data_IF_111518235263
#
_entry.id   IF_111518235263
#
_cell.length_a   1.000
_cell.length_b   1.000
_cell.length_c   1.000
_cell.angle_alpha   90.00
_cell.angle_beta   90.00
_cell.angle_gamma   90.00
#
_symmetry.space_group_name_H-M   'P 1'
#
loop_
_entity.id
_entity.type
_entity.pdbx_description
1 polymer ?
#
# COMPACT_ATOMS: atom_id res chain seq x y z
N UNK A 1 -15.01 14.23 4.77
CA UNK A 1 -13.82 14.49 5.03
C UNK A 1 -13.26 16.05 5.63
N UNK A 2 -13.06 15.52 7.05
CA UNK A 2 -12.31 17.24 7.60
C UNK A 2 -11.30 16.84 7.80
N UNK A 3 -10.08 17.71 7.60
CA UNK A 3 -8.55 17.80 8.05
C UNK A 3 -8.43 18.49 9.39
N UNK A 4 -7.96 17.66 9.90
CA UNK A 4 -7.72 17.58 11.87
C UNK A 4 -6.48 18.12 12.09
N UNK A 5 -5.31 17.40 11.40
CA UNK A 5 -3.99 18.49 11.45
C UNK A 5 -3.11 18.10 9.86
N UNK A 6 -2.49 18.97 9.72
CA UNK A 6 -1.46 18.86 8.83
C UNK A 6 -0.06 18.92 9.11
N UNK A 7 1.06 18.18 9.10
CA UNK A 7 2.47 17.64 9.38
C UNK A 7 3.01 18.02 7.99
N UNK A 8 4.03 19.02 7.77
CA UNK A 8 4.29 18.98 6.68
C UNK A 8 6.39 19.21 7.18
N UNK A 9 6.95 18.19 6.02
CA UNK A 9 8.39 18.63 6.64
C UNK A 9 9.24 19.02 4.67
N UNK A 10 9.86 19.37 4.86
CA UNK A 10 10.95 20.01 4.52
C UNK A 10 11.52 19.33 3.37
N UNK A 11 10.94 19.03 2.09
CA UNK A 11 11.77 18.56 1.07
C UNK A 11 11.13 17.10 0.99
N UNK A 12 9.94 16.28 1.46
CA UNK A 12 9.85 15.08 1.58
C UNK A 12 8.24 15.70 1.34
N UNK A 13 7.29 16.30 1.79
CA UNK A 13 6.18 16.36 1.61
C UNK A 13 4.90 16.71 3.00
N UNK A 14 3.93 16.33 2.81
CA UNK A 14 2.72 16.62 4.33
C UNK A 14 1.77 15.07 4.15
N UNK A 15 1.96 15.08 5.96
CA UNK A 15 1.23 14.30 6.38
C UNK A 15 -0.32 14.65 6.44
N UNK A 16 -1.64 14.49 6.60
CA UNK A 16 -2.97 14.47 6.79
C UNK A 16 -3.38 13.31 7.94
N UNK A 17 -3.70 14.21 8.92
CA UNK A 17 -4.30 13.40 9.33
C UNK A 17 -6.44 13.69 9.09
N UNK A 18 -7.22 13.05 8.88
CA UNK A 18 -8.30 13.48 9.05
C UNK A 18 -9.24 12.43 9.33
N UNK A 19 -10.64 13.33 10.22
CA UNK A 19 -11.81 12.76 10.08
C UNK A 19 -12.57 12.33 9.41
N UNK A 20 -13.19 11.17 8.76
CA UNK A 20 -13.97 10.76 8.10
C UNK A 20 -15.43 10.14 8.95
N UNK A 21 -15.58 10.85 10.06
CA UNK A 21 -16.86 10.46 10.98
C UNK A 21 -17.71 11.38 10.73
N UNK A 22 -18.80 11.35 11.41
CA UNK A 22 -19.92 11.99 11.69
C UNK A 22 -20.50 12.50 12.75
N UNK A 23 -21.08 13.73 13.36
CA UNK A 23 -21.35 13.69 14.45
C UNK A 23 -21.67 13.11 15.70
N UNK A 24 -20.12 13.05 16.51
CA UNK A 24 -20.52 12.08 17.71
C UNK A 24 -19.35 11.11 17.53
N UNK A 25 -18.76 10.57 16.49
CA UNK A 25 -18.33 9.23 16.05
C UNK A 25 -16.85 9.69 15.37
N UNK A 26 -15.44 9.89 15.93
CA UNK A 26 -14.52 10.40 14.91
C UNK A 26 -13.98 8.79 14.78
N UNK A 27 -13.70 9.08 13.24
CA UNK A 27 -13.04 8.01 12.41
C UNK A 27 -11.82 9.05 11.76
N UNK A 28 -10.86 8.51 12.42
CA UNK A 28 -9.51 9.36 12.30
C UNK A 28 -8.29 8.32 11.16
N UNK A 29 -7.75 8.89 10.08
CA UNK A 29 -6.81 8.13 9.61
C UNK A 29 -6.17 9.59 8.50
N UNK A 30 -5.01 8.82 8.72
CA UNK A 30 -3.55 9.53 7.67
C UNK A 30 -3.45 9.28 6.29
N UNK A 31 -3.19 10.25 5.66
CA UNK A 31 -2.15 9.87 4.14
C UNK A 31 -1.63 11.03 3.87
N UNK A 32 -0.81 10.82 2.93
CA UNK A 32 -0.02 11.27 2.70
C UNK A 32 0.64 12.08 1.37
N UNK A 33 1.10 12.86 1.47
CA UNK A 33 1.51 13.72 -0.07
C UNK A 33 3.24 13.88 0.15
N UNK A 34 3.87 13.13 -0.99
CA UNK A 34 5.06 13.15 -0.81
C UNK A 34 5.66 12.87 -2.39
N UNK A 35 7.36 12.61 -2.13
CA UNK A 35 7.47 12.25 -3.37
C UNK A 35 9.06 11.29 -2.94
N UNK A 36 9.71 10.78 -4.19
CA UNK A 36 10.57 10.37 -3.55
C UNK A 36 11.99 10.47 -3.35
N UNK A 37 12.97 10.30 -2.36
CA UNK A 37 13.44 10.82 -2.66
C UNK A 37 15.38 11.15 -3.05
N UNK A 38 15.33 12.89 -3.07
CA UNK A 38 16.27 13.01 -4.60
C UNK A 38 15.51 13.20 -5.64
N UNK A 39 14.39 13.18 -5.51
CA UNK A 39 13.42 13.24 -6.93
C UNK A 39 12.27 14.27 -6.77
N UNK A 40 12.77 15.45 -7.98
CA UNK A 40 11.56 16.36 -7.95
C UNK A 40 10.26 15.62 -8.15
N UNK A 41 9.25 16.28 -7.56
CA UNK A 41 8.03 15.72 -6.83
C UNK A 41 7.00 15.98 -8.72
N UNK A 42 7.70 17.26 -9.19
CA UNK A 42 7.34 17.36 -10.84
C UNK A 42 7.41 16.12 -11.87
N UNK A 43 8.40 15.21 -11.16
CA UNK A 43 9.00 13.95 -11.82
C UNK A 43 8.56 12.55 -11.79
N UNK A 44 8.16 12.76 -10.03
CA UNK A 44 7.93 11.90 -9.99
C UNK A 44 6.90 11.39 -8.42
N UNK A 45 5.39 11.75 -8.44
CA UNK A 45 4.39 11.93 -7.46
C UNK A 45 4.41 10.71 -6.44
N UNK A 46 4.13 10.76 -5.27
CA UNK A 46 3.82 9.65 -4.57
C UNK A 46 2.81 10.15 -3.51
N UNK A 47 1.77 9.61 -3.61
CA UNK A 47 0.31 9.78 -2.98
C UNK A 47 0.49 8.35 -1.64
N UNK A 48 0.18 8.21 -0.49
CA UNK A 48 -0.16 7.38 0.00
C UNK A 48 -1.26 7.55 1.09
N UNK A 49 -2.23 6.44 0.75
CA UNK A 49 -3.59 6.25 1.14
C UNK A 49 -3.88 5.02 2.42
N UNK A 50 -4.71 5.64 3.27
CA UNK A 50 -5.27 4.48 3.94
C UNK A 50 -6.42 3.60 4.09
N UNK A 51 -6.89 2.41 4.16
CA UNK A 51 -7.80 1.68 3.31
C UNK A 51 -8.46 1.10 4.75
N UNK A 52 -8.14 1.63 6.02
CA UNK A 52 -8.77 1.41 6.99
C UNK A 52 -8.99 2.08 8.05
N UNK A 53 -9.57 2.77 9.12
CA UNK A 53 -9.08 3.28 10.41
C UNK A 53 -8.75 2.22 11.05
N UNK A 54 -7.89 2.81 11.87
CA UNK A 54 -6.79 1.62 12.50
C UNK A 54 -6.19 0.66 11.32
N UNK A 55 -6.18 -0.40 11.87
CA UNK A 55 -5.37 -1.33 11.08
C UNK A 55 -6.04 -3.18 11.82
N UNK A 56 -6.91 -4.27 11.07
CA UNK A 56 -7.13 -5.51 12.06
C UNK A 56 -5.87 -6.22 11.89
N UNK A 57 -4.55 -5.67 11.85
CA UNK A 57 -3.25 -7.12 11.51
C UNK A 57 -2.96 -6.50 13.16
N UNK A 58 -2.37 -5.42 13.48
CA UNK A 58 -1.94 -5.05 14.85
C UNK A 58 -0.75 -5.39 15.11
N UNK A 59 0.36 -5.15 13.61
CA UNK A 59 1.66 -5.00 14.04
C UNK A 59 2.44 -4.13 14.82
N UNK A 60 3.21 -5.11 15.79
CA UNK A 60 3.89 -4.25 16.59
C UNK A 60 4.21 -3.02 17.01
N UNK A 61 4.87 -3.26 15.80
CA UNK A 61 5.82 -1.87 15.49
C UNK A 61 4.89 -0.54 14.81
N UNK A 62 3.97 -0.86 14.34
CA UNK A 62 2.76 -0.20 13.75
C UNK A 62 1.79 0.67 14.17
N UNK A 63 1.73 2.35 14.40
CA UNK A 63 0.94 3.11 14.94
C UNK A 63 0.02 2.84 14.85
N UNK A 64 -0.47 2.44 13.50
CA UNK A 64 -2.06 2.17 12.83
C UNK A 64 -2.75 0.47 13.20
N UNK A 65 -1.80 -0.26 14.01
CA UNK A 65 -1.93 -1.38 14.31
C UNK A 65 -2.54 -1.33 15.90
N UNK A 66 -1.48 -0.20 16.85
CA UNK A 66 -1.98 0.28 18.18
C UNK A 66 -2.94 0.73 18.40
N UNK A 67 -3.73 1.39 17.50
CA UNK A 67 -5.05 2.37 17.33
C UNK A 67 -6.16 1.15 17.19
N UNK A 68 -5.89 -0.01 16.65
CA UNK A 68 -6.76 -1.18 16.69
C UNK A 68 -7.37 -1.05 15.48
N UNK A 69 -8.93 -1.80 15.25
CA UNK A 69 -9.44 -1.76 13.96
C UNK A 69 -10.65 -1.06 14.40
N UNK A 70 -10.88 0.26 13.93
CA UNK A 70 -12.28 1.04 13.45
C UNK A 70 -12.99 1.00 12.02
N UNK A 71 -12.51 0.38 11.32
CA UNK A 71 -13.53 0.05 10.14
C UNK A 71 -12.77 -0.15 8.92
N UNK A 72 -13.59 -0.85 7.71
CA UNK A 72 -12.75 -0.45 6.44
C UNK A 72 -13.15 0.36 5.82
N UNK A 73 -12.46 1.00 5.25
CA UNK A 73 -13.21 2.28 4.52
C UNK A 73 -13.44 2.40 2.92
N UNK A 74 -14.51 2.71 2.62
CA UNK A 74 -15.40 2.68 1.09
C UNK A 74 -14.15 3.40 -0.15
N UNK A 75 -15.02 3.14 -1.15
CA UNK A 75 -14.02 3.23 -2.19
C UNK A 75 -13.73 5.22 -2.43
N UNK A 76 -15.34 5.91 -1.90
CA UNK A 76 -14.94 7.14 -1.98
C UNK A 76 -14.13 7.59 -0.83
N UNK A 77 -14.08 6.93 0.37
CA UNK A 77 -13.51 7.70 1.51
C UNK A 77 -11.97 7.14 0.91
N UNK A 78 -11.49 6.56 0.08
CA UNK A 78 -10.08 6.59 -0.34
C UNK A 78 -10.07 7.10 -1.22
N UNK A 79 -10.65 7.15 -2.02
CA UNK A 79 -10.48 8.20 -3.59
C UNK A 79 -10.68 9.90 -2.71
N UNK A 80 -11.00 10.18 -1.98
CA UNK A 80 -11.74 11.26 -1.21
C UNK A 80 -10.01 11.74 -0.85
N UNK A 81 -9.03 10.76 -0.48
CA UNK A 81 -7.88 10.92 0.07
C UNK A 81 -7.16 11.57 -1.57
N UNK A 82 -7.12 11.28 -2.27
CA UNK A 82 -6.40 11.04 -3.28
C UNK A 82 -6.81 12.38 -4.15
N UNK A 83 -8.01 12.69 -4.10
CA UNK A 83 -8.82 13.71 -4.61
C UNK A 83 -8.45 15.21 -3.75
N UNK A 84 -8.27 14.58 -2.63
CA UNK A 84 -8.05 15.73 -1.13
C UNK A 84 -6.52 16.52 -1.96
N UNK A 85 -5.43 15.10 -1.89
CA UNK A 85 -4.05 15.74 -2.57
C UNK A 85 -4.09 16.61 -3.66
N UNK A 86 -4.77 16.04 -4.66
CA UNK A 86 -4.56 16.48 -5.70
C UNK A 86 -5.10 18.37 -6.33
N UNK A 87 -6.23 18.38 -4.96
CA UNK A 87 -6.77 20.08 -5.07
C UNK A 87 -5.85 20.83 -4.39
N UNK A 88 -4.95 19.94 -3.38
CA UNK A 88 -4.07 20.96 -2.17
C UNK A 88 -2.74 21.14 -3.44
N UNK A 89 -2.66 20.63 -4.44
CA UNK A 89 -1.82 20.79 -5.19
C UNK A 89 -2.43 21.20 -6.74
N UNK A 90 -2.71 22.44 -6.77
CA UNK A 90 -3.01 23.62 -8.12
C UNK A 90 -2.16 22.81 -9.20
N UNK A 91 -1.12 23.35 -8.98
CA UNK A 91 -0.08 22.94 -10.79
C UNK A 91 0.59 21.55 -11.11
N UNK A 92 -0.44 20.63 -10.32
CA UNK A 92 -0.13 19.05 -10.74
C UNK A 92 -1.10 19.20 -11.25
N UNK A 93 -1.00 17.95 -12.02
CA UNK A 93 -2.78 17.33 -12.93
C UNK A 93 -1.94 16.04 -12.57
N UNK A 94 -3.05 15.02 -11.88
CA UNK A 94 -3.07 13.61 -11.77
C UNK A 94 -2.88 12.53 -13.32
N UNK A 95 -4.00 13.25 -13.92
CA UNK A 95 -3.98 13.08 -15.28
C UNK A 95 -3.19 12.99 -16.35
N UNK A 96 -2.03 13.84 -15.93
CA UNK A 96 -0.88 14.56 -17.03
C UNK A 96 0.55 14.45 -16.62
N UNK A 97 0.62 14.09 -15.22
CA UNK A 97 1.55 14.22 -14.59
C UNK A 97 2.43 12.69 -14.84
N UNK A 98 3.95 13.14 -15.33
CA UNK A 98 4.87 11.80 -16.38
C UNK A 98 4.48 10.92 -14.66
N UNK A 99 4.75 11.17 -13.69
CA UNK A 99 4.34 9.18 -12.76
C UNK A 99 4.10 9.85 -11.68
N UNK A 100 2.73 9.18 -11.33
CA UNK A 100 2.40 9.66 -10.13
C UNK A 100 1.66 8.21 -9.58
N UNK A 101 2.48 8.21 -8.28
CA UNK A 101 2.31 6.46 -7.83
C UNK A 101 1.03 6.97 -6.37
N UNK A 102 0.00 6.01 -6.66
CA UNK A 102 -1.03 5.93 -5.62
C UNK A 102 -0.62 4.47 -5.07
N UNK A 103 -0.16 4.34 -3.62
CA UNK A 103 -0.01 3.46 -2.72
C UNK A 103 -0.81 3.20 -1.61
N UNK A 104 -1.57 2.26 -1.57
CA UNK A 104 -2.66 1.70 -0.63
C UNK A 104 -1.97 1.13 0.48
N UNK A 105 -1.53 1.58 1.16
CA UNK A 105 -0.10 1.46 2.41
C UNK A 105 -0.24 2.02 3.36
N UNK A 106 -0.74 3.35 3.97
CA UNK A 106 -0.70 3.81 5.38
C UNK A 106 -1.34 3.45 6.21
N UNK A 107 -2.92 3.51 6.49
CA UNK A 107 -3.69 2.94 7.49
C UNK A 107 -3.82 1.79 6.75
N UNK A 108 -3.97 0.48 7.53
CA UNK A 108 -5.09 -0.93 6.96
C UNK A 108 -4.18 -1.46 6.69
N UNK A 109 -5.04 -3.32 6.27
CA UNK A 109 -4.39 -4.17 5.58
C UNK A 109 -5.22 -4.17 4.44
N UNK A 110 -4.64 -3.70 2.75
CA UNK A 110 -5.64 -3.74 2.32
C UNK A 110 -6.12 -5.33 1.39
N UNK A 111 -5.77 -5.89 1.47
CA UNK A 111 -6.65 -7.54 1.43
C UNK A 111 -7.51 -7.98 1.94
N UNK A 112 -7.69 -7.09 3.73
CA UNK A 112 -9.22 -7.24 4.31
C UNK A 112 -9.92 -6.06 4.20
N UNK A 113 -9.91 -5.25 3.03
CA UNK A 113 -10.77 -4.44 2.80
C UNK A 113 -11.06 -4.88 1.15
N UNK A 114 -12.29 -5.04 1.18
CA UNK A 114 -13.31 -6.02 -0.12
C UNK A 114 -13.65 -4.65 -0.98
N UNK A 115 -13.45 -3.37 -0.39
CA UNK A 115 -13.41 -2.18 -1.25
C UNK A 115 -12.15 -1.54 -1.75
N UNK A 116 -11.21 -1.75 -1.46
CA UNK A 116 -9.74 -1.87 -2.18
C UNK A 116 -9.51 -2.20 -3.91
N UNK A 117 -10.10 -3.79 -3.99
CA UNK A 117 -10.20 -4.20 -5.61
C UNK A 117 -11.01 -2.94 -6.61
N UNK A 118 -12.90 -2.36 -5.87
CA UNK A 118 -13.47 -1.57 -6.56
C UNK A 118 -12.56 0.17 -6.69
N UNK A 119 -12.24 0.13 -5.91
CA UNK A 119 -11.28 1.77 -5.79
C UNK A 119 -10.19 1.50 -6.22
N UNK A 120 -9.31 0.13 -6.67
CA UNK A 120 -8.60 0.37 -7.99
C UNK A 120 -9.21 0.73 -9.23
N UNK A 121 -10.51 -0.19 -9.65
CA UNK A 121 -10.71 0.52 -11.16
C UNK A 121 -11.03 1.36 -10.73
N UNK A 122 -11.99 2.13 -10.06
CA UNK A 122 -12.15 3.37 -10.12
C UNK A 122 -11.30 4.82 -10.17
N UNK A 123 -10.27 4.71 -9.37
CA UNK A 123 -8.79 5.06 -9.59
C UNK A 123 -8.06 5.17 -10.86
N UNK A 124 -8.19 4.19 -11.51
CA UNK A 124 -8.18 4.35 -13.31
C UNK A 124 -8.87 4.79 -14.23
N UNK A 125 -10.22 4.85 -13.64
CA UNK A 125 -10.99 6.04 -14.80
C UNK A 125 -11.05 6.85 -13.86
N UNK A 126 -11.05 7.42 -13.23
CA UNK A 126 -10.70 8.89 -12.53
C UNK A 126 -9.59 9.56 -12.78
N UNK A 127 -8.32 8.61 -13.10
CA UNK A 127 -7.02 9.01 -13.85
C UNK A 127 -6.49 8.23 -14.84
N UNK A 128 -7.19 8.62 -15.93
CA UNK A 128 -6.62 8.04 -17.12
C UNK A 128 -5.34 8.19 -17.37
N UNK A 129 -4.15 7.97 -16.89
CA UNK A 129 -2.85 8.66 -17.12
C UNK A 129 -2.19 7.37 -17.26
N UNK A 130 -1.00 7.43 -18.08
CA UNK A 130 -0.65 6.13 -18.83
C UNK A 130 0.87 6.39 -17.17
N UNK A 131 1.33 6.84 -16.68
CA UNK A 131 2.18 7.50 -15.62
C UNK A 131 1.69 6.91 -14.95
N UNK A 132 0.55 6.91 -14.75
CA UNK A 132 -0.18 6.29 -13.27
C UNK A 132 0.32 5.04 -12.62
N UNK A 133 0.36 4.47 -11.61
CA UNK A 133 1.39 3.41 -10.90
C UNK A 133 0.24 3.31 -9.70
N UNK A 134 -0.64 2.46 -9.62
CA UNK A 134 -1.53 1.92 -8.94
C UNK A 134 -0.40 0.62 -7.54
N UNK A 135 0.08 1.20 -6.34
CA UNK A 135 0.58 0.47 -5.43
C UNK A 135 -0.07 -0.22 -4.17
N UNK A 136 0.01 -1.66 -4.01
CA UNK A 136 -0.36 -2.25 -2.51
C UNK A 136 0.85 -2.43 -1.83
N UNK A 137 0.87 -2.54 -0.39
CA UNK A 137 1.90 -3.21 0.34
C UNK A 137 0.39 -4.21 1.45
N UNK A 138 1.12 -5.42 1.72
CA UNK A 138 0.16 -6.30 2.63
C UNK A 138 1.18 -7.29 3.14
N UNK A 139 0.69 -7.63 4.27
CA UNK A 139 0.99 -8.73 5.04
C UNK A 139 1.00 -10.13 4.73
N UNK A 140 0.22 -10.26 3.53
CA UNK A 140 -1.02 -11.56 3.35
C UNK A 140 -1.34 -12.37 4.00
N UNK A 141 -2.48 -11.46 5.17
CA UNK A 141 -3.20 -12.71 6.30
C UNK A 141 -3.50 -14.00 5.25
N UNK A 142 -3.50 -14.89 6.07
CA UNK A 142 -4.20 -16.19 5.78
C UNK A 142 -5.68 -16.03 6.37
N UNK A 143 -6.65 -16.25 5.51
CA UNK A 143 -8.16 -16.18 5.80
C UNK A 143 -8.86 -16.45 4.47
N UNK A 144 -10.21 -16.77 4.60
CA UNK A 144 -10.88 -17.43 3.62
C UNK A 144 -10.95 -16.94 2.51
N UNK A 145 -11.01 -15.33 2.50
CA UNK A 145 -11.34 -14.02 1.95
C UNK A 145 -10.18 -13.64 1.40
N UNK A 146 -8.82 -14.11 1.21
CA UNK A 146 -7.67 -13.19 0.98
C UNK A 146 -7.44 -14.28 -0.12
N UNK A 147 -6.97 -15.04 -0.53
CA UNK A 147 -6.94 -15.80 -1.60
C UNK A 147 -7.61 -15.73 -2.72
N UNK A 148 -8.92 -15.73 -2.87
CA UNK A 148 -9.47 -14.99 -3.97
C UNK A 148 -9.01 -13.75 -3.79
N UNK A 149 -9.24 -12.69 -3.28
CA UNK A 149 -9.24 -10.93 -3.30
C UNK A 149 -7.56 -11.16 -4.12
N UNK A 150 -6.64 -12.18 -4.19
CA UNK A 150 -5.36 -12.53 -4.79
C UNK A 150 -5.26 -12.20 -6.14
N UNK A 151 -6.39 -13.19 -6.66
CA UNK A 151 -6.93 -13.41 -7.62
C UNK A 151 -7.25 -12.80 -8.21
N UNK A 152 -8.28 -12.17 -7.43
CA UNK A 152 -9.41 -11.31 -8.20
C UNK A 152 -8.19 -9.84 -8.90
N UNK A 153 -7.23 -9.43 -7.43
CA UNK A 153 -6.35 -7.80 -7.74
C UNK A 153 -5.71 -8.33 -8.84
N UNK A 154 -5.03 -9.84 -9.71
CA UNK A 154 -4.27 -10.21 -10.80
C UNK A 154 -5.11 -9.50 -11.55
N UNK A 155 -6.48 -9.78 -11.98
CA UNK A 155 -7.44 -9.49 -12.78
C UNK A 155 -7.42 -7.62 -13.14
N UNK A 156 -7.65 -7.42 -11.86
CA UNK A 156 -7.62 -5.67 -11.91
C UNK A 156 -6.36 -5.63 -12.11
N UNK A 157 -5.00 -5.63 -11.76
CA UNK A 157 -3.86 -5.69 -12.36
C UNK A 157 -3.89 -5.25 -14.07
N UNK A 158 -4.29 -6.62 -14.61
CA UNK A 158 -4.02 -7.09 -16.15
C UNK A 158 -4.87 -5.95 -16.55
N UNK A 159 -6.28 -5.82 -16.56
CA UNK A 159 -7.24 -4.59 -16.83
C UNK A 159 -6.86 -3.38 -16.60
N UNK A 160 -6.50 -2.66 -15.41
CA UNK A 160 -6.37 -1.23 -15.36
C UNK A 160 -5.37 -0.89 -15.26
N UNK A 161 -4.62 -1.89 -14.94
CA UNK A 161 -3.11 -0.95 -15.10
C UNK A 161 -1.57 -2.21 -15.62
N UNK A 162 -2.08 -2.69 -17.09
CA UNK A 162 -1.00 -3.33 -17.83
C UNK A 162 0.41 -2.92 -18.24
N UNK A 163 1.52 -2.94 -18.57
CA UNK A 163 2.88 -2.83 -18.98
C UNK A 163 3.61 -2.02 -17.58
N UNK A 164 3.64 -2.83 -16.13
CA UNK A 164 4.29 -2.59 -15.02
C UNK A 164 3.73 -1.13 -14.74
N UNK A 165 2.70 -1.04 -14.74
CA UNK A 165 1.46 0.19 -13.66
C UNK A 165 0.97 -0.09 -12.78
N UNK A 166 1.56 -1.47 -12.00
CA UNK A 166 1.14 -1.74 -10.64
C UNK A 166 2.44 -2.62 -10.13
N UNK A 167 2.23 -2.23 -8.64
CA UNK A 167 3.13 -2.63 -7.51
C UNK A 167 2.78 -3.37 -6.34
N UNK A 168 3.21 -4.59 -6.45
CA UNK A 168 2.56 -5.24 -5.31
C UNK A 168 4.00 -5.23 -4.16
N UNK A 169 3.61 -5.58 -3.24
CA UNK A 169 4.69 -5.15 -1.88
C UNK A 169 4.38 -6.22 -1.03
N UNK A 170 5.17 -6.76 -0.93
CA UNK A 170 4.72 -8.14 0.78
C UNK A 170 5.57 -7.41 1.96
N UNK A 171 4.74 -7.12 3.44
CA UNK A 171 5.97 -6.52 4.48
C UNK A 171 5.83 -7.69 4.87
N UNK A 172 7.54 -8.24 4.63
CA UNK A 172 8.03 -9.35 5.76
C UNK A 172 8.19 -9.11 6.91
N UNK A 173 8.87 -8.05 6.50
CA UNK A 173 10.16 -7.27 8.53
C UNK A 173 11.09 -8.63 8.54
N UNK A 174 10.77 -10.30 8.49
CA UNK A 174 11.93 -10.53 8.54
C UNK A 174 11.99 -12.25 7.40
N UNK A 175 13.34 -12.52 7.23
CA UNK A 175 13.28 -14.09 6.45
C UNK A 175 13.28 -15.18 7.40
N UNK A 176 13.05 -14.80 8.89
CA UNK A 176 12.55 -15.71 10.16
C UNK A 176 11.35 -15.58 10.59
N UNK A 177 10.52 -17.13 10.01
CA UNK A 177 9.26 -17.05 9.86
C UNK A 177 9.07 -16.89 11.46
N UNK A 178 9.39 -17.09 12.57
CA UNK A 178 9.40 -17.26 14.34
C UNK A 178 9.08 -15.23 14.26
N UNK A 179 10.70 -14.74 14.28
CA UNK A 179 10.74 -13.44 14.72
C UNK A 179 9.34 -12.77 13.75
N UNK A 180 9.25 -12.89 12.23
CA UNK A 180 8.02 -12.65 11.33
C UNK A 180 6.56 -12.44 12.35
N UNK A 181 6.84 -13.86 12.75
CA UNK A 181 5.49 -14.34 13.59
C UNK A 181 5.48 -13.18 15.21
N UNK A 182 6.60 -12.55 15.49
CA UNK A 182 6.40 -11.60 16.51
C UNK A 182 6.00 -10.21 16.26
N UNK A 183 6.32 -10.11 15.05
CA UNK A 183 6.26 -8.42 14.62
C UNK A 183 4.92 -8.38 14.35
N UNK A 184 4.44 -9.32 13.12
CA UNK A 184 3.02 -9.12 12.67
C UNK A 184 2.09 -10.76 13.49
N UNK A 185 1.29 -10.35 14.04
CA UNK A 185 0.93 -11.59 15.24
C UNK A 185 -0.26 -11.78 14.73
N UNK A 186 -0.87 -11.92 13.54
CA UNK A 186 -1.86 -12.77 12.63
C UNK A 186 -1.47 -13.79 12.11
N UNK A 187 -2.07 -15.02 11.93
CA UNK A 187 -1.86 -16.15 10.69
C UNK A 187 -1.77 -15.21 9.20
N UNK A 188 -0.34 -15.52 8.53
CA UNK A 188 -0.44 -15.15 7.22
C UNK A 188 0.43 -16.03 6.65
N UNK A 189 0.24 -15.67 5.01
CA UNK A 189 1.38 -16.51 4.18
C UNK A 189 2.98 -16.59 4.75
N UNK A 190 2.99 -17.93 4.48
CA UNK A 190 4.52 -18.36 4.79
C UNK A 190 5.44 -17.74 3.81
N UNK A 191 6.84 -17.76 3.81
CA UNK A 191 7.82 -16.58 2.48
C UNK A 191 7.52 -18.01 1.09
N UNK A 192 7.39 -19.18 1.61
CA UNK A 192 7.52 -20.04 0.39
C UNK A 192 6.27 -19.84 -0.13
N UNK A 193 5.40 -19.82 0.32
CA UNK A 193 4.17 -19.55 -0.43
C UNK A 193 3.57 -18.10 -0.85
N UNK A 194 4.43 -16.85 -0.30
CA UNK A 194 4.82 -15.67 -1.44
C UNK A 194 5.96 -15.64 -2.15
N UNK A 195 6.79 -16.61 -2.18
CA UNK A 195 7.65 -16.99 -3.40
C UNK A 195 6.55 -17.48 -4.24
N UNK A 196 5.63 -18.61 -4.38
CA UNK A 196 4.83 -19.75 -5.07
C UNK A 196 4.09 -18.18 -5.64
N UNK A 197 3.64 -17.73 -4.97
CA UNK A 197 2.20 -16.65 -5.67
C UNK A 197 3.46 -15.61 -6.76
N UNK A 198 5.20 -15.31 -6.06
CA UNK A 198 5.45 -14.15 -6.95
C UNK A 198 5.18 -15.29 -8.63
N UNK A 199 5.97 -16.54 -8.80
CA UNK A 199 6.19 -17.03 -9.86
C UNK A 199 4.49 -16.67 -10.73
N UNK A 200 3.12 -17.10 -10.31
CA UNK A 200 2.36 -16.84 -11.05
C UNK A 200 1.75 -15.46 -11.42
N UNK A 201 2.39 -14.67 -10.27
CA UNK A 201 1.36 -13.02 -10.32
C UNK A 201 2.32 -12.24 -11.53
N UNK A 202 3.38 -13.12 -12.30
CA UNK A 202 4.24 -12.32 -13.18
C UNK A 202 3.74 -12.53 -14.82
N UNK A 203 3.62 -11.08 -15.72
CA UNK A 203 3.53 -11.41 -16.65
C UNK A 203 4.56 -10.48 -17.68
N UNK A 204 5.13 -10.64 -18.63
CA UNK A 204 5.80 -10.07 -19.56
C UNK A 204 5.62 -8.52 -19.25
N UNK A 205 6.56 -7.60 -19.08
CA UNK A 205 6.39 -6.29 -18.96
C UNK A 205 5.83 -5.68 -17.49
N UNK A 206 5.78 -6.63 -16.55
CA UNK A 206 4.94 -6.53 -15.08
C UNK A 206 6.63 -6.20 -14.17
N UNK A 207 6.12 -5.47 -13.05
CA UNK A 207 6.95 -4.76 -12.29
C UNK A 207 7.57 -6.08 -11.15
N UNK A 208 8.67 -6.32 -10.87
CA UNK A 208 9.02 -7.38 -10.02
C UNK A 208 8.23 -7.30 -8.54
N UNK A 209 7.81 -8.18 -7.86
CA UNK A 209 7.19 -7.86 -6.11
C UNK A 209 7.90 -6.98 -5.54
N UNK A 210 7.93 -6.24 -4.81
CA UNK A 210 8.53 -5.86 -3.83
C UNK A 210 8.89 -6.23 -2.31
N UNK A 211 9.82 -6.95 -1.58
CA UNK A 211 9.70 -7.39 -0.52
C UNK A 211 10.04 -5.94 0.61
N UNK A 212 9.53 -6.21 1.21
CA UNK A 212 9.47 -4.80 2.31
C UNK A 212 9.94 -5.75 3.76
N UNK A 213 11.04 -5.08 4.33
CA UNK A 213 11.70 -5.26 5.50
C UNK A 213 11.85 -3.86 6.51
N UNK A 214 11.60 -4.39 7.72
CA UNK A 214 12.06 -3.08 8.54
C UNK A 214 12.65 -3.69 9.73
N UNK A 215 14.13 -4.10 9.39
CA UNK A 215 14.94 -4.46 10.80
C UNK A 215 14.70 -3.58 12.20
N UNK A 216 14.74 -4.29 13.14
CA UNK A 216 14.55 -3.37 14.19
C UNK A 216 16.07 -2.94 14.71
N UNK A 217 16.37 -2.04 15.16
CA UNK A 217 18.01 -1.53 16.16
C UNK A 217 18.71 -2.77 15.91
N UNK A 218 19.83 -2.90 15.65
CA UNK A 218 20.82 -4.03 15.55
C UNK A 218 20.26 -5.06 14.81
N UNK A 219 19.37 -5.49 13.96
CA UNK A 219 18.99 -6.75 13.31
C UNK A 219 19.53 -6.30 11.37
N UNK A 220 19.90 -7.37 11.21
CA UNK A 220 20.47 -7.32 9.66
C UNK A 220 20.05 -8.15 9.03
N UNK A 221 19.38 -7.49 7.71
CA UNK A 221 18.73 -8.74 7.08
C UNK A 221 19.71 -9.87 6.61
N UNK A 222 19.12 -10.84 6.45
CA UNK A 222 19.90 -12.28 5.65
C UNK A 222 20.01 -12.46 4.90
N UNK A 223 20.51 -11.88 3.70
CA UNK A 223 20.49 -11.82 2.20
C UNK A 223 20.68 -13.12 1.63
N UNK A 224 21.47 -13.90 2.43
CA UNK A 224 21.31 -15.54 2.11
C UNK A 224 20.02 -16.33 2.15
N UNK A 225 20.02 -15.93 3.20
CA UNK A 225 18.02 -17.06 3.36
C UNK A 225 17.41 -16.01 2.13
N UNK A 226 16.81 -14.69 2.51
CA UNK A 226 16.07 -14.21 1.13
C UNK A 226 16.46 -14.69 -0.24
N UNK A 227 17.90 -14.58 -0.80
CA UNK A 227 18.06 -15.16 -1.97
C UNK A 227 17.60 -17.01 -1.88
N UNK A 228 18.08 -17.84 -1.18
CA UNK A 228 17.51 -18.82 -1.01
C UNK A 228 15.68 -18.97 -1.82
N UNK A 229 15.11 -18.30 -0.85
CA UNK A 229 13.27 -18.53 -1.08
C UNK A 229 12.74 -17.68 -2.10
N UNK A 230 13.47 -16.27 -2.12
CA UNK A 230 12.90 -15.32 -3.38
C UNK A 230 14.01 -15.25 -4.67
N UNK A 231 13.16 -15.92 -5.46
CA UNK A 231 14.03 -15.43 -6.95
C UNK A 231 13.91 -14.31 -7.44
N UNK A 232 15.05 -13.63 -7.58
CA UNK A 232 15.37 -12.72 -7.94
C UNK A 232 14.86 -11.59 -9.18
N UNK A 233 14.25 -13.06 -10.39
CA UNK A 233 13.48 -12.92 -11.38
C UNK A 233 12.01 -12.24 -11.02
N UNK A 234 11.68 -13.00 -10.16
CA UNK A 234 10.20 -12.01 -9.21
C UNK A 234 10.47 -11.30 -8.55
N UNK A 235 11.12 -11.26 -7.89
CA UNK A 235 11.33 -10.11 -6.39
C UNK A 235 12.65 -9.05 -6.49
N UNK A 236 12.09 -7.65 -5.76
CA UNK A 236 13.04 -6.82 -5.38
C UNK A 236 13.01 -6.64 -4.13
#
# INVERSE_FOLDING_TARGET
>A
MRIVETRTAKGLGALYLADLGTRGRERLVEFVDTREPGVPKSRKWVLMVSTQVGCAVGCRMCDAGAAGFGGNLSVDEMLGQVRFVARRNPGMDLRRHPKVKVHFARMGEPSLNPAVLPALRALAREVPNPGLIASISTVAPRTPVVEPWFEELRRVKDECYPGGRFQLQFSLHSADEALRGGIVPIRKWRLDEVAAFGRRWMRSGDRKLTLNFAPGPGERLDDAAISRIFDPEHFL
#
